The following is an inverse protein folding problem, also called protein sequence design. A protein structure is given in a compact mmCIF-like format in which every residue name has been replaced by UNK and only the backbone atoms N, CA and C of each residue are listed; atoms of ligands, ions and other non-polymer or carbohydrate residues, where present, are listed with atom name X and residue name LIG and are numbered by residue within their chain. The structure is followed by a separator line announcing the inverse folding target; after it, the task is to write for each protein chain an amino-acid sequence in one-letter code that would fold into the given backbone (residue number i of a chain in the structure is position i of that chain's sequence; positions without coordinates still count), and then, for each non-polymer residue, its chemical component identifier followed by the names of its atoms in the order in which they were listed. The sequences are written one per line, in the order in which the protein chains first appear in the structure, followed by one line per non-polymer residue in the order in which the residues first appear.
data_IF_641323160537
#
_entry.id   IF_641323160537
#
_cell.length_a   1.000
_cell.length_b   1.000
_cell.length_c   1.000
_cell.angle_alpha   90.00
_cell.angle_beta   90.00
_cell.angle_gamma   90.00
#
_symmetry.space_group_name_H-M   'P 1'
#
loop_
_entity.id
_entity.type
_entity.pdbx_description
1 polymer ?
#
# COMPACT_ATOMS: atom_id res chain seq x y z
N UNK A 1 15.61 47.03 50.36
CA UNK A 1 14.31 47.25 50.99
C UNK A 1 14.75 48.31 51.34
N UNK A 2 14.18 49.67 51.45
CA UNK A 2 14.44 51.20 52.38
C UNK A 2 13.14 50.87 53.35
N UNK A 3 13.83 50.82 54.90
CA UNK A 3 12.75 51.65 56.05
C UNK A 3 13.13 52.83 56.50
N UNK A 4 11.90 53.25 56.42
CA UNK A 4 12.41 54.76 56.78
C UNK A 4 11.47 54.64 58.18
N UNK A 5 11.69 55.74 59.38
CA UNK A 5 10.94 56.13 60.61
C UNK A 5 11.30 57.23 60.77
N UNK A 6 10.74 57.74 61.88
CA UNK A 6 10.56 59.02 62.77
C UNK A 6 11.25 58.86 63.94
N UNK A 7 12.30 59.45 64.31
CA UNK A 7 13.15 59.46 65.45
C UNK A 7 12.60 60.08 66.87
N UNK A 8 12.81 60.10 67.73
CA UNK A 8 11.43 60.23 69.09
C UNK A 8 12.39 62.11 69.05
N UNK A 9 12.91 62.73 68.04
CA UNK A 9 12.81 64.01 68.31
C UNK A 9 12.28 64.58 67.26
N UNK A 10 11.76 63.53 66.45
CA UNK A 10 10.93 63.89 64.95
C UNK A 10 11.55 64.32 63.89
N UNK A 11 12.74 63.51 63.54
CA UNK A 11 13.43 63.49 62.73
C UNK A 11 13.00 63.02 61.80
N UNK A 12 13.35 62.34 59.93
CA UNK A 12 13.04 61.35 59.59
C UNK A 12 14.07 60.58 58.79
N UNK A 13 14.22 59.58 59.39
CA UNK A 13 15.63 58.39 58.54
C UNK A 13 15.15 57.92 58.42
N UNK A 14 15.94 56.99 57.04
CA UNK A 14 16.01 55.89 56.30
C UNK A 14 17.14 55.12 56.15
N UNK A 15 16.94 54.06 56.32
CA UNK A 15 17.91 52.67 56.03
C UNK A 15 17.61 51.92 54.83
N UNK A 16 18.69 51.44 54.13
CA UNK A 16 18.53 50.78 52.76
C UNK A 16 19.26 49.48 52.45
N UNK A 17 18.95 48.24 52.99
CA UNK A 17 19.65 47.11 52.51
C UNK A 17 20.80 47.16 51.29
N UNK A 18 21.72 46.57 51.47
CA UNK A 18 22.13 46.19 50.41
C UNK A 18 21.45 45.41 49.28
N UNK A 19 21.91 45.64 48.04
CA UNK A 19 20.95 44.68 46.97
C UNK A 19 21.71 42.95 47.06
N UNK A 20 20.42 42.16 46.86
CA UNK A 20 20.68 40.73 47.34
C UNK A 20 21.58 40.57 45.71
N UNK A 21 22.14 39.20 45.49
CA UNK A 21 22.88 38.64 44.11
C UNK A 21 21.16 38.66 43.30
N UNK A 22 21.52 38.61 41.99
CA UNK A 22 20.73 38.23 40.89
C UNK A 22 19.82 37.03 41.23
N UNK A 23 18.52 37.47 41.41
CA UNK A 23 17.54 35.95 41.48
C UNK A 23 17.84 35.13 39.69
N UNK A 24 18.28 34.17 40.09
CA UNK A 24 18.58 32.86 39.24
C UNK A 24 17.33 32.34 38.50
N UNK A 25 16.88 31.86 37.63
CA UNK A 25 15.59 30.86 36.99
C UNK A 25 15.97 29.38 37.53
N UNK A 26 14.84 29.15 37.55
CA UNK A 26 14.51 27.76 37.98
C UNK A 26 13.70 27.04 36.49
N UNK A 27 14.39 25.94 35.63
CA UNK A 27 13.79 25.63 34.55
C UNK A 27 12.19 24.87 35.01
N UNK A 28 11.65 25.15 34.58
CA UNK A 28 10.22 24.54 34.54
C UNK A 28 9.92 23.60 33.34
N UNK A 29 9.22 22.94 33.34
CA UNK A 29 8.58 21.32 32.66
C UNK A 29 7.82 21.80 31.80
N UNK A 30 7.29 21.39 30.33
CA UNK A 30 6.09 22.41 29.70
C UNK A 30 5.00 21.83 30.40
N UNK A 31 3.72 22.33 30.77
CA UNK A 31 2.41 22.22 30.75
C UNK A 31 1.57 22.22 29.98
N UNK A 32 0.38 21.74 29.66
CA UNK A 32 -0.92 21.17 28.46
C UNK A 32 -0.04 19.80 28.07
N UNK A 33 -0.37 20.05 26.38
CA UNK A 33 0.42 18.61 26.15
C UNK A 33 0.46 18.86 24.21
N UNK A 34 0.58 17.55 23.71
CA UNK A 34 0.54 17.63 22.27
C UNK A 34 -0.27 16.91 21.97
N UNK A 35 -1.34 16.93 21.29
CA UNK A 35 -2.44 16.03 20.50
C UNK A 35 -2.63 15.83 19.37
N UNK A 36 -2.63 14.50 18.73
CA UNK A 36 -3.09 14.22 17.01
C UNK A 36 -4.35 14.63 16.88
N UNK A 37 -4.82 15.01 15.78
CA UNK A 37 -6.07 15.74 14.64
C UNK A 37 -5.90 14.77 13.71
N UNK A 38 -7.12 14.28 13.18
CA UNK A 38 -7.41 13.75 11.92
C UNK A 38 -7.74 12.49 12.06
N UNK A 39 -7.55 11.52 11.05
CA UNK A 39 -8.47 10.10 11.21
C UNK A 39 -7.15 9.28 10.74
N UNK A 40 -7.26 8.18 11.63
CA UNK A 40 -5.90 7.10 11.43
C UNK A 40 -6.83 6.27 10.13
N UNK A 41 -6.05 6.75 8.79
CA UNK A 41 -6.85 5.56 8.06
C UNK A 41 -5.79 6.44 6.62
N UNK A 42 -5.16 5.50 6.10
CA UNK A 42 -4.29 5.44 4.68
C UNK A 42 -4.47 6.81 4.21
N UNK A 43 -3.96 7.74 3.32
CA UNK A 43 -3.95 8.82 2.17
C UNK A 43 -4.65 9.95 3.17
N UNK A 44 -4.88 10.18 4.57
CA UNK A 44 -5.73 10.95 5.51
C UNK A 44 -4.21 11.66 6.35
N UNK A 45 -4.64 12.97 6.88
CA UNK A 45 -3.57 13.84 7.24
C UNK A 45 -3.50 13.64 8.67
N UNK A 46 -3.34 13.36 9.26
CA UNK A 46 -2.83 13.53 10.63
C UNK A 46 -1.84 15.09 11.26
N UNK A 47 -2.08 16.14 12.10
CA UNK A 47 -1.81 17.42 12.66
C UNK A 47 -1.36 16.91 13.69
N UNK A 48 -0.53 17.77 14.23
CA UNK A 48 -0.12 17.64 16.02
C UNK A 48 -0.61 19.18 16.52
N UNK A 49 -1.61 18.86 17.33
CA UNK A 49 -2.07 20.48 17.73
C UNK A 49 -1.45 20.77 19.07
N UNK A 50 -0.49 21.57 19.06
CA UNK A 50 0.10 22.13 20.41
C UNK A 50 -0.90 23.34 21.12
N UNK A 51 -1.88 23.38 20.74
CA UNK A 51 -2.11 24.84 20.99
C UNK A 51 -2.27 24.80 22.67
N UNK A 52 -2.80 23.92 23.28
CA UNK A 52 -2.67 23.44 24.85
C UNK A 52 -0.67 23.60 25.84
N UNK A 53 -0.11 23.29 24.51
CA UNK A 53 1.45 23.45 24.85
C UNK A 53 1.92 25.19 25.34
N UNK A 54 2.43 24.99 27.05
CA UNK A 54 2.70 26.32 27.51
C UNK A 54 3.88 25.82 28.21
N UNK A 55 4.98 26.79 28.34
CA UNK A 55 6.18 26.50 29.29
C UNK A 55 6.50 28.19 29.93
N UNK A 56 6.37 28.32 31.08
CA UNK A 56 7.03 29.22 32.38
C UNK A 56 7.62 30.06 31.44
N UNK A 57 8.98 29.27 31.27
CA UNK A 57 10.02 29.94 30.69
C UNK A 57 10.77 30.20 29.10
N UNK A 58 9.36 30.25 28.76
CA UNK A 58 8.99 30.64 27.68
C UNK A 58 8.50 29.49 25.76
N UNK A 59 8.38 29.21 24.93
CA UNK A 59 8.49 28.47 24.18
C UNK A 59 9.31 28.67 22.84
N UNK A 60 9.90 27.84 22.56
CA UNK A 60 10.81 28.10 21.58
C UNK A 60 10.11 27.92 20.01
N UNK A 61 10.90 27.85 19.13
CA UNK A 61 10.68 27.36 17.71
C UNK A 61 10.13 25.73 17.83
N UNK A 62 9.05 25.30 17.73
CA UNK A 62 8.74 23.61 17.66
C UNK A 62 9.33 23.51 16.80
N UNK A 63 9.76 21.81 16.84
CA UNK A 63 10.13 21.09 16.11
C UNK A 63 9.48 19.69 16.34
N UNK A 64 9.41 18.81 15.16
CA UNK A 64 8.18 17.70 15.38
C UNK A 64 9.12 16.30 15.03
N UNK A 65 9.03 15.55 15.35
CA UNK A 65 9.30 14.32 15.16
C UNK A 65 7.79 13.15 14.97
N UNK A 66 7.14 12.75 14.04
CA UNK A 66 6.52 11.50 13.59
C UNK A 66 7.04 10.06 13.91
N UNK A 67 6.14 8.91 14.23
CA UNK A 67 7.01 7.49 14.89
C UNK A 67 5.60 7.07 14.42
N UNK A 68 6.25 5.65 14.21
CA UNK A 68 5.74 4.35 13.92
C UNK A 68 5.73 3.66 15.11
N UNK A 69 5.09 2.98 15.85
CA UNK A 69 4.95 1.96 16.41
C UNK A 69 6.52 2.52 17.78
N UNK A 70 6.26 3.67 17.72
CA UNK A 70 7.65 3.64 18.57
C UNK A 70 9.05 4.35 17.85
N UNK A 71 9.04 3.81 16.54
CA UNK A 71 10.06 4.03 15.83
C UNK A 71 9.99 5.71 14.88
N UNK A 72 11.19 6.48 14.95
CA UNK A 72 11.14 7.58 13.92
C UNK A 72 10.79 7.19 12.72
N UNK A 73 10.01 8.30 12.14
CA UNK A 73 9.97 8.50 10.19
C UNK A 73 10.68 9.23 9.90
N UNK A 74 11.37 8.55 9.46
CA UNK A 74 12.48 9.44 8.37
C UNK A 74 12.06 10.69 7.78
N UNK A 75 12.47 11.25 8.05
CA UNK A 75 11.73 12.88 6.97
C UNK A 75 10.55 13.49 7.78
N UNK A 76 9.89 12.60 8.74
CA UNK A 76 8.48 13.30 9.34
C UNK A 76 8.81 14.38 10.38
N UNK A 77 9.32 15.27 9.74
CA UNK A 77 9.35 16.26 10.52
C UNK A 77 8.34 18.01 10.38
N UNK A 78 7.19 17.93 10.08
CA UNK A 78 6.27 18.86 10.06
C UNK A 78 5.41 18.55 10.69
N UNK A 79 4.69 19.96 10.96
CA UNK A 79 3.30 19.59 12.10
C UNK A 79 2.23 18.87 11.42
N UNK A 80 2.10 18.34 10.47
CA UNK A 80 1.51 17.14 9.81
C UNK A 80 2.46 16.11 9.44
N UNK A 81 1.11 14.95 9.05
CA UNK A 81 1.69 13.95 8.39
C UNK A 81 0.85 13.40 7.40
N UNK A 82 1.19 12.80 6.27
CA UNK A 82 0.49 12.24 5.63
C UNK A 82 0.70 10.52 5.74
N UNK A 83 -0.52 10.04 5.96
CA UNK A 83 -0.25 8.55 6.05
C UNK A 83 0.15 7.77 4.95
N UNK A 84 0.85 6.73 4.99
CA UNK A 84 0.63 5.94 3.96
C UNK A 84 0.48 4.11 4.41
N UNK A 85 0.93 3.77 2.97
CA UNK A 85 0.50 2.16 2.94
C UNK A 85 1.77 1.99 4.29
N UNK A 86 2.78 1.83 4.43
CA UNK A 86 3.46 1.61 5.34
C UNK A 86 3.19 1.89 6.68
N UNK A 87 1.99 2.30 6.78
CA UNK A 87 1.38 3.12 8.58
C UNK A 87 0.50 2.23 8.91
N UNK A 88 -0.03 1.39 7.77
CA UNK A 88 -1.64 0.44 8.12
C UNK A 88 -1.32 -1.10 8.73
N UNK A 89 -2.29 -0.94 10.31
CA UNK A 89 -1.63 -1.31 10.98
C UNK A 89 -1.27 -0.92 12.14
N UNK A 90 -0.66 0.04 12.05
CA UNK A 90 0.49 0.97 13.41
C UNK A 90 0.10 2.07 13.80
N UNK A 91 0.29 2.36 14.90
CA UNK A 91 0.00 3.37 15.93
C UNK A 91 0.64 4.78 15.37
N UNK A 92 0.56 5.72 15.42
CA UNK A 92 1.04 6.63 15.33
C UNK A 92 1.17 7.55 16.41
N UNK A 93 2.61 8.29 16.67
CA UNK A 93 3.01 9.27 17.50
C UNK A 93 3.81 10.32 17.15
N UNK A 94 3.50 11.79 18.05
CA UNK A 94 4.44 12.89 17.47
C UNK A 94 5.17 13.03 18.76
N UNK A 95 6.49 13.25 18.60
CA UNK A 95 7.27 14.15 19.32
C UNK A 95 7.44 15.85 19.18
N UNK A 96 6.98 16.59 19.92
CA UNK A 96 7.29 18.53 19.78
C UNK A 96 7.74 18.15 20.69
N UNK A 97 9.57 19.20 20.33
CA UNK A 97 10.42 19.45 20.75
C UNK A 97 10.90 21.22 20.46
N UNK A 98 11.42 21.66 21.81
CA UNK A 98 11.87 22.89 21.56
C UNK A 98 13.04 23.64 22.70
N UNK A 99 14.01 24.53 22.25
CA UNK A 99 14.59 25.17 23.64
C UNK A 99 13.41 26.25 24.20
N UNK A 100 13.36 26.67 24.87
CA UNK A 100 13.09 27.16 26.19
C UNK A 100 13.47 28.61 26.22
N UNK A 101 12.63 30.04 27.14
CA UNK A 101 13.38 31.33 26.37
C UNK A 101 15.05 31.10 27.56
N UNK A 102 15.34 30.44 28.46
CA UNK A 102 16.21 30.38 29.49
C UNK A 102 17.35 29.39 29.07
N UNK A 103 17.41 28.27 27.80
CA UNK A 103 18.00 27.51 26.75
C UNK A 103 17.86 26.16 27.04
N UNK A 104 17.01 25.93 27.64
CA UNK A 104 17.04 24.55 28.53
C UNK A 104 15.99 24.01 26.94
N UNK A 105 16.20 22.10 27.21
CA UNK A 105 15.82 21.78 25.92
C UNK A 105 14.78 20.76 26.39
N UNK A 106 13.52 20.64 26.02
CA UNK A 106 12.41 20.29 26.61
C UNK A 106 11.50 19.44 24.94
N UNK A 107 11.20 18.29 25.48
CA UNK A 107 9.83 17.30 24.28
C UNK A 107 8.79 17.29 25.21
N UNK A 108 7.70 17.30 24.51
CA UNK A 108 6.56 16.27 24.66
C UNK A 108 5.66 15.09 23.92
N UNK A 109 5.56 14.28 24.20
CA UNK A 109 5.06 13.00 22.81
C UNK A 109 3.60 13.12 22.96
N UNK A 110 2.97 12.99 21.90
CA UNK A 110 1.08 12.85 21.84
C UNK A 110 1.33 11.06 22.78
N UNK A 111 -0.37 11.27 22.99
CA UNK A 111 -0.49 9.77 22.98
C UNK A 111 -1.01 9.04 21.87
N UNK A 112 -0.50 7.68 21.13
CA UNK A 112 -0.75 7.15 19.99
C UNK A 112 -2.11 7.10 19.82
N UNK A 113 -2.41 7.35 18.70
CA UNK A 113 -3.54 6.80 17.81
C UNK A 113 -4.08 5.74 17.74
N UNK A 114 -5.32 5.68 17.48
CA UNK A 114 -5.69 3.96 17.15
C UNK A 114 -4.42 3.71 16.01
N UNK A 115 -4.65 2.59 15.35
CA UNK A 115 -3.99 1.27 14.43
C UNK A 115 -4.72 2.19 13.02
N UNK A 116 -3.75 2.42 11.77
CA UNK A 116 -4.14 3.14 10.79
C UNK A 116 -4.81 2.22 10.14
N UNK A 117 -6.12 2.08 9.75
CA UNK A 117 -6.95 1.51 8.65
C UNK A 117 -6.46 1.34 7.52
N UNK A 118 -6.48 0.63 6.85
CA UNK A 118 -5.96 0.38 5.35
C UNK A 118 -7.37 1.23 4.37
N UNK A 119 -7.06 1.63 3.37
CA UNK A 119 -8.04 1.93 2.01
C UNK A 119 -7.18 1.29 0.86
N UNK A 120 -8.18 0.12 0.47
CA UNK A 120 -7.82 -0.90 -0.82
C UNK A 120 -7.51 0.18 -1.88
N UNK A 121 -6.16 -0.28 -2.38
CA UNK A 121 -6.01 0.06 -3.22
C UNK A 121 -6.00 -0.40 -5.04
N UNK A 122 -6.21 -0.01 -6.22
CA UNK A 122 -6.97 -1.15 -7.09
C UNK A 122 -5.36 -1.41 -7.39
N UNK A 123 -5.33 -2.80 -8.71
CA UNK A 123 -4.39 -3.09 -8.85
C UNK A 123 -3.34 -2.32 -9.76
N UNK A 124 -2.50 -1.76 -9.91
CA UNK A 124 -1.71 -1.05 -11.09
C UNK A 124 -0.98 -2.16 -11.60
N UNK A 125 -0.71 -1.70 -12.99
CA UNK A 125 0.31 -2.82 -14.10
C UNK A 125 -1.13 -3.15 -14.94
N UNK A 126 -0.90 -4.61 -15.42
CA UNK A 126 -1.23 -5.21 -15.80
C UNK A 126 -1.35 -6.49 -16.34
N UNK A 127 -2.31 -7.63 -16.95
CA UNK A 127 -2.03 -9.06 -17.61
C UNK A 127 -2.15 -8.79 -19.33
N UNK A 128 -0.68 -9.17 -19.61
CA UNK A 128 -0.57 -9.42 -21.23
C UNK A 128 -0.62 -11.04 -21.40
N UNK A 129 -1.19 -11.15 -22.68
CA UNK A 129 -0.71 -12.39 -23.59
C UNK A 129 0.67 -12.33 -24.43
N UNK A 130 1.29 -13.50 -24.41
CA UNK A 130 2.46 -13.61 -24.94
C UNK A 130 2.49 -15.36 -25.76
N UNK A 131 2.74 -15.26 -27.05
CA UNK A 131 3.03 -16.46 -28.13
C UNK A 131 2.21 -16.03 -29.05
N UNK A 132 1.89 -17.14 -29.81
CA UNK A 132 1.38 -17.04 -31.36
C UNK A 132 -0.06 -17.71 -31.03
N UNK A 133 -0.77 -16.89 -31.56
CA UNK A 133 -2.60 -17.05 -31.48
C UNK A 133 -2.69 -18.00 -32.97
N UNK A 134 -2.19 -19.10 -32.58
CA UNK A 134 -2.05 -20.48 -33.65
C UNK A 134 -2.40 -21.62 -33.05
N UNK A 135 -3.51 -22.49 -33.37
CA UNK A 135 -3.76 -23.76 -32.41
C UNK A 135 -2.23 -25.12 -32.49
N UNK A 136 -2.40 -25.40 -31.57
CA UNK A 136 -1.23 -25.98 -30.80
C UNK A 136 -0.03 -25.14 -30.30
N UNK A 137 -0.12 -23.63 -30.11
CA UNK A 137 0.98 -23.07 -29.93
C UNK A 137 0.23 -22.43 -28.35
N UNK A 138 1.68 -22.54 -27.35
CA UNK A 138 1.69 -22.08 -26.22
C UNK A 138 1.30 -20.39 -25.90
N UNK A 139 0.42 -20.14 -25.26
CA UNK A 139 0.10 -19.03 -25.14
C UNK A 139 0.65 -18.67 -23.51
N UNK A 140 1.11 -17.70 -22.63
CA UNK A 140 1.54 -17.41 -21.50
C UNK A 140 1.15 -16.38 -20.69
N UNK A 141 0.49 -16.20 -19.88
CA UNK A 141 0.08 -14.71 -19.26
C UNK A 141 1.02 -14.20 -18.61
N UNK A 142 1.90 -13.26 -18.73
CA UNK A 142 2.55 -12.49 -18.05
C UNK A 142 2.30 -11.16 -17.42
N UNK A 143 2.71 -11.34 -15.73
CA UNK A 143 2.11 -10.46 -14.55
C UNK A 143 3.32 -10.27 -14.16
N UNK A 144 4.06 -9.58 -15.18
CA UNK A 144 5.35 -8.88 -14.60
C UNK A 144 5.30 -7.65 -14.13
N UNK A 145 4.53 -6.94 -15.14
CA UNK A 145 4.16 -5.44 -14.46
C UNK A 145 2.78 -5.17 -13.48
N UNK A 146 2.28 -6.53 -13.16
CA UNK A 146 1.00 -6.39 -12.09
C UNK A 146 1.73 -5.83 -10.69
N UNK A 147 1.00 -5.06 -9.83
CA UNK A 147 1.52 -4.79 -8.69
C UNK A 147 0.51 -4.11 -7.82
N UNK A 148 0.46 -4.20 -6.69
CA UNK A 148 -0.78 -4.25 -5.26
C UNK A 148 0.00 -2.99 -4.40
N UNK A 149 -0.73 -2.00 -4.19
CA UNK A 149 -0.40 -1.58 -3.32
C UNK A 149 -0.21 -2.46 -1.44
N UNK A 150 -1.65 -3.03 -1.52
CA UNK A 150 -2.10 -3.76 -0.37
C UNK A 150 -1.77 -5.02 -0.41
N UNK A 151 -0.28 -4.95 -1.20
CA UNK A 151 0.63 -6.52 -1.50
C UNK A 151 0.02 -7.65 -2.33
N UNK A 152 0.43 -8.03 -3.27
CA UNK A 152 0.05 -9.37 -4.09
C UNK A 152 -0.54 -10.16 -3.68
N UNK A 153 -1.07 -11.20 -3.50
CA UNK A 153 -1.65 -12.13 -3.00
C UNK A 153 -0.90 -13.29 -4.32
N UNK A 154 -1.79 -14.39 -3.78
CA UNK A 154 -1.47 -15.48 -4.81
C UNK A 154 -2.67 -15.74 -6.04
N UNK A 155 -1.62 -15.90 -7.54
CA UNK A 155 -2.10 -15.73 -8.10
C UNK A 155 -2.93 -16.45 -8.67
N UNK A 156 -4.10 -16.56 -9.25
CA UNK A 156 -4.73 -17.52 -9.60
C UNK A 156 -5.47 -17.46 -11.45
N UNK A 157 -5.20 -17.66 -12.05
CA UNK A 157 -5.60 -17.70 -13.30
C UNK A 157 -7.19 -18.53 -14.64
N UNK A 158 -7.52 -17.96 -15.26
CA UNK A 158 -8.82 -18.55 -15.67
C UNK A 158 -8.49 -18.31 -17.19
N UNK A 159 -8.41 -18.84 -18.05
CA UNK A 159 -8.47 -18.83 -19.74
C UNK A 159 -9.67 -18.71 -20.47
N UNK A 160 -10.34 -18.24 -20.98
CA UNK A 160 -11.44 -17.78 -21.33
C UNK A 160 -11.35 -17.10 -23.16
N UNK A 161 -12.20 -17.93 -23.97
CA UNK A 161 -12.64 -18.31 -25.32
C UNK A 161 -13.72 -17.05 -25.72
N UNK A 162 -13.36 -16.56 -26.32
CA UNK A 162 -14.90 -15.24 -26.84
C UNK A 162 -15.60 -14.49 -25.02
N UNK A 163 -14.75 -14.74 -23.98
CA UNK A 163 -15.34 -14.34 -23.20
C UNK A 163 -16.40 -15.17 -22.23
N UNK A 164 -16.24 -16.71 -23.11
CA UNK A 164 -16.36 -17.88 -21.97
C UNK A 164 -15.39 -18.62 -21.28
N UNK A 165 -15.20 -18.96 -20.22
CA UNK A 165 -14.29 -19.49 -19.20
C UNK A 165 -13.98 -20.79 -20.20
N UNK A 166 -12.32 -21.15 -20.19
CA UNK A 166 -12.37 -22.62 -20.58
C UNK A 166 -12.43 -23.29 -19.88
N UNK A 167 -12.94 -24.70 -19.50
CA UNK A 167 -13.01 -25.36 -18.07
C UNK A 167 -11.75 -26.14 -18.32
N UNK A 168 -11.29 -26.15 -16.78
CA UNK A 168 -9.86 -26.82 -16.31
C UNK A 168 -8.96 -25.62 -16.95
N UNK A 169 -8.53 -24.69 -17.73
CA UNK A 169 -7.49 -23.88 -17.59
C UNK A 169 -7.52 -22.74 -16.98
N UNK A 170 -6.79 -22.77 -15.89
CA UNK A 170 -6.41 -22.71 -14.79
C UNK A 170 -5.27 -22.14 -14.33
N UNK A 171 -3.86 -22.55 -15.96
CA UNK A 171 -2.37 -22.13 -15.10
C UNK A 171 -1.97 -21.16 -15.95
N UNK A 172 -0.71 -20.87 -15.66
CA UNK A 172 0.07 -19.52 -15.84
C UNK A 172 0.45 -19.48 -17.66
N UNK A 173 0.00 -20.55 -18.07
CA UNK A 173 0.20 -21.20 -19.89
C UNK A 173 -0.69 -22.05 -19.84
N UNK A 174 -1.84 -21.62 -21.45
CA UNK A 174 -2.70 -21.93 -22.18
C UNK A 174 -2.46 -22.59 -23.16
N UNK A 175 -2.81 -24.11 -23.70
CA UNK A 175 -1.92 -24.30 -24.78
C UNK A 175 -3.54 -24.44 -26.15
N UNK A 176 -3.33 -23.81 -27.22
CA UNK A 176 -4.41 -23.42 -27.96
C UNK A 176 -4.48 -25.14 -28.90
N UNK A 177 -6.54 -25.05 -28.81
CA UNK A 177 -6.71 -26.76 -29.49
C UNK A 177 -7.68 -26.10 -30.21
N UNK A 178 -8.03 -27.02 -31.50
CA UNK A 178 -8.67 -26.97 -32.19
C UNK A 178 -10.42 -26.16 -32.11
N UNK A 179 -10.91 -26.43 -30.70
CA UNK A 179 -11.62 -25.71 -30.24
C UNK A 179 -11.45 -24.07 -30.26
N UNK A 180 -10.60 -23.42 -30.17
CA UNK A 180 -9.76 -22.35 -30.41
C UNK A 180 -9.91 -21.47 -31.80
N UNK A 181 -9.98 -22.09 -32.81
CA UNK A 181 -9.48 -21.43 -33.80
C UNK A 181 -11.00 -20.66 -34.40
N UNK A 182 -10.84 -19.36 -34.62
CA UNK A 182 -11.24 -18.79 -35.29
C UNK A 182 -12.01 -17.42 -33.82
N UNK A 183 -11.06 -17.79 -32.84
CA UNK A 183 -12.22 -17.39 -31.89
C UNK A 183 -10.81 -16.19 -31.33
N UNK A 184 -10.76 -15.62 -30.41
CA UNK A 184 -10.15 -14.95 -29.38
C UNK A 184 -9.99 -14.97 -28.20
N UNK A 185 -8.84 -15.42 -27.61
CA UNK A 185 -8.43 -15.80 -26.06
C UNK A 185 -8.21 -14.54 -25.01
N UNK A 186 -8.89 -14.49 -23.92
CA UNK A 186 -8.21 -13.87 -22.98
C UNK A 186 -7.99 -14.68 -21.36
N UNK A 187 -7.18 -14.26 -20.80
CA UNK A 187 -6.91 -14.83 -19.75
C UNK A 187 -7.24 -13.68 -18.37
N UNK A 188 -7.84 -13.69 -17.45
CA UNK A 188 -8.24 -13.45 -16.15
C UNK A 188 -7.38 -13.47 -15.10
N UNK A 189 -6.60 -13.00 -14.31
CA UNK A 189 -5.66 -13.05 -13.14
C UNK A 189 -6.75 -12.54 -11.63
N UNK A 190 -6.47 -13.42 -11.04
CA UNK A 190 -7.26 -13.42 -10.24
C UNK A 190 -6.27 -13.15 -8.56
N UNK A 191 -6.59 -12.71 -7.41
CA UNK A 191 -5.55 -12.48 -6.42
C UNK A 191 -6.70 -12.30 -4.61
N UNK A 192 -6.13 -12.80 -3.63
CA UNK A 192 -6.42 -11.57 -2.42
C UNK A 192 -5.05 -11.04 -2.05
N UNK A 193 -5.40 -9.63 -2.02
CA UNK A 193 -4.28 -8.74 -1.43
C UNK A 193 -4.11 -9.32 -0.01
N UNK A 194 -3.08 -8.80 0.56
CA UNK A 194 -2.39 -8.66 1.85
C UNK A 194 -3.51 -8.46 2.74
N UNK A 195 -4.23 -7.21 2.66
CA UNK A 195 -5.32 -6.67 3.35
C UNK A 195 -6.49 -7.46 3.07
N UNK A 196 -6.98 -8.56 2.60
CA UNK A 196 -7.87 -9.15 2.55
C UNK A 196 -9.19 -9.17 1.17
N UNK A 197 -8.99 -8.07 0.42
CA UNK A 197 -9.51 -7.82 -0.65
C UNK A 197 -9.60 -8.82 -1.92
N UNK A 198 -10.41 -9.13 -2.36
CA UNK A 198 -10.47 -9.92 -3.86
C UNK A 198 -10.35 -8.61 -4.92
N UNK A 199 -9.11 -8.95 -5.44
CA UNK A 199 -8.75 -8.15 -6.99
C UNK A 199 -8.76 -8.98 -8.34
N UNK A 200 -9.04 -8.98 -9.31
CA UNK A 200 -8.83 -9.34 -10.63
C UNK A 200 -8.83 -8.39 -11.83
N UNK A 201 -7.62 -8.89 -12.77
CA UNK A 201 -7.01 -7.81 -13.63
C UNK A 201 -7.25 -8.34 -15.16
N UNK A 202 -7.98 -8.46 -16.13
CA UNK A 202 -8.42 -9.49 -17.52
C UNK A 202 -7.08 -8.96 -18.15
N UNK A 203 -6.68 -9.50 -19.39
CA UNK A 203 -5.47 -8.95 -20.25
C UNK A 203 -6.34 -8.19 -21.65
N UNK A 204 -6.05 -8.06 -22.49
CA UNK A 204 -6.64 -7.29 -24.04
C UNK A 204 -6.79 -8.99 -24.16
N UNK A 205 -7.46 -9.27 -25.33
CA UNK A 205 -7.53 -10.25 -25.82
C UNK A 205 -6.45 -10.43 -27.44
N UNK A 206 -6.12 -11.90 -27.82
CA UNK A 206 -5.84 -11.76 -28.60
C UNK A 206 -6.12 -11.94 -29.98
N UNK A 207 -5.79 -11.62 -31.05
CA UNK A 207 -6.29 -11.74 -32.37
C UNK A 207 -6.91 -13.20 -32.44
N UNK A 208 -7.81 -13.46 -33.19
CA UNK A 208 -8.30 -15.09 -33.91
C UNK A 208 -7.38 -16.07 -33.92
N UNK A 209 -7.74 -17.24 -33.41
CA UNK A 209 -6.24 -18.10 -33.60
C UNK A 209 -6.87 -18.74 -34.69
N UNK A 210 -5.63 -19.10 -35.56
CA UNK A 210 -5.27 -19.60 -36.85
C UNK A 210 -5.22 -20.95 -36.85
N UNK A 211 -5.78 -21.80 -37.45
CA UNK A 211 -5.79 -23.12 -37.77
C UNK A 211 -4.14 -24.15 -37.97
N UNK A 212 -4.03 -24.62 -37.46
CA UNK A 212 -3.11 -25.89 -38.31
C UNK A 212 -3.36 -26.97 -39.09
N UNK A 213 -3.41 -27.26 -40.01
CA UNK A 213 -4.15 -27.94 -41.06
C UNK A 213 -2.81 -29.30 -40.18
N UNK A 214 -3.86 -30.47 -39.85
CA UNK A 214 -3.41 -31.81 -39.40
C UNK A 214 -3.53 -32.67 -40.69
N UNK A 215 -2.69 -33.76 -40.54
CA UNK A 215 -2.92 -34.61 -42.04
C UNK A 215 -3.38 -35.82 -41.37
N UNK A 216 -4.60 -36.40 -42.21
CA UNK A 216 -5.62 -37.52 -41.73
C UNK A 216 -4.57 -38.45 -41.16
N UNK A 217 -5.40 -39.31 -39.69
CA UNK A 217 -4.20 -40.40 -39.62
C UNK A 217 -5.40 -41.55 -39.88
N UNK A 218 -4.70 -42.80 -39.91
CA UNK A 218 -5.74 -43.96 -40.00
C UNK A 218 -5.31 -44.27 -41.73
N UNK A 219 -6.17 -44.90 -42.23
CA UNK A 219 -5.92 -45.83 -43.58
C UNK A 219 -7.04 -46.04 -44.18
N UNK A 220 -7.27 -46.01 -45.28
CA UNK A 220 -8.21 -46.82 -46.24
C UNK A 220 -8.04 -48.03 -46.64
N UNK A 221 -8.66 -49.12 -46.07
CA UNK A 221 -8.56 -50.65 -47.08
C UNK A 221 -9.52 -50.96 -47.88
N UNK A 222 -9.44 -51.89 -48.25
CA UNK A 222 -9.93 -51.99 -49.43
C UNK A 222 -10.09 -54.13 -48.68
N UNK A 223 -11.72 -53.92 -48.17
CA UNK A 223 -12.16 -55.58 -48.45
C UNK A 223 -13.10 -55.92 -48.82
N UNK A 224 -13.15 -57.48 -49.29
CA UNK A 224 -13.84 -57.97 -50.05
C UNK A 224 -12.72 -58.94 -51.27
N UNK A 225 -13.06 -59.99 -52.04
CA UNK A 225 -12.16 -60.98 -52.49
C UNK A 225 -12.22 -60.38 -53.99
N UNK A 226 -10.92 -60.05 -54.67
CA UNK A 226 -10.85 -59.21 -56.12
C UNK A 226 -11.20 -60.51 -57.13
N UNK A 227 -12.12 -60.77 -56.85
CA UNK A 227 -12.99 -62.01 -58.24
C UNK A 227 -13.86 -61.22 -59.12
N UNK A 228 -14.03 -61.64 -60.07
CA UNK A 228 -15.01 -60.71 -61.04
C UNK A 228 -16.25 -61.17 -60.99
N UNK A 229 -17.26 -60.28 -60.73
CA UNK A 229 -18.94 -59.99 -60.19
C UNK A 229 -18.74 -59.94 -58.48
N UNK A 230 -17.52 -59.73 -57.69
CA UNK A 230 -17.27 -59.53 -56.47
C UNK A 230 -17.54 -58.16 -56.27
N UNK A 231 -17.86 -57.33 -55.08
CA UNK A 231 -18.00 -55.78 -54.69
C UNK A 231 -16.47 -55.86 -53.36
N UNK A 232 -15.79 -55.17 -54.09
CA UNK A 232 -15.28 -54.52 -52.89
C UNK A 232 -15.28 -53.19 -52.25
N UNK A 233 -15.44 -53.04 -51.01
CA UNK A 233 -15.34 -52.14 -50.05
C UNK A 233 -14.82 -51.57 -49.66
N UNK A 234 -14.25 -50.30 -49.94
CA UNK A 234 -13.58 -49.42 -49.00
C UNK A 234 -13.70 -48.97 -47.38
N UNK A 235 -13.58 -49.65 -46.54
CA UNK A 235 -13.64 -49.68 -45.15
C UNK A 235 -12.57 -47.96 -45.01
N UNK A 236 -13.01 -46.75 -44.22
CA UNK A 236 -12.67 -45.36 -43.55
C UNK A 236 -13.02 -45.45 -41.95
N UNK A 237 -13.25 -46.63 -41.41
CA UNK A 237 -13.23 -46.85 -39.92
C UNK A 237 -12.59 -46.12 -39.34
N UNK A 238 -10.97 -46.36 -39.87
CA UNK A 238 -9.86 -45.87 -39.07
C UNK A 238 -9.38 -44.66 -39.55
N UNK A 239 -10.10 -44.10 -40.59
CA UNK A 239 -9.91 -42.68 -41.06
C UNK A 239 -9.96 -41.72 -39.76
#
# INVERSE_FOLDING_TARGET
VAVSYTDGEGSPESVTSDATSAVTNVSHSPSGGVTITGIPTEDQVLTADTTTLADEDGLGALSYQWSRDGSPIDGATSDNYSLTQEDVGAAITVEVSYTDGEGASESVTSAATSQVANVNDPPAGGVTISGTATEDQVLTADTTTLADEDVLGVLNYQWSRDGSPIDGATSSTYTLEQADVGTAITVAVSYTDGEGTAESVTSDATSAVTNVSHSPTGGVTITGTATEDEVLTADTSTL
#
